data_IF_293985150531
#
_entry.id   IF_293985150531
#
_cell.length_a   1.000
_cell.length_b   1.000
_cell.length_c   1.000
_cell.angle_alpha   90.00
_cell.angle_beta   90.00
_cell.angle_gamma   90.00
#
_symmetry.space_group_name_H-M   'P 1'
#
loop_
_entity.id
_entity.type
_entity.pdbx_description
1 polymer ?
#
# COMPACT_ATOMS: atom_id res chain seq x y z
N UNK A 1 13.51 0.66 7.45
CA UNK A 1 13.78 0.79 9.38
C UNK A 1 14.02 1.67 9.41
N UNK A 2 14.00 2.58 10.41
CA UNK A 2 15.26 3.85 11.01
C UNK A 2 15.35 3.03 11.69
N UNK A 3 16.73 3.70 11.94
CA UNK A 3 17.82 4.82 11.39
C UNK A 3 17.86 4.92 10.20
N UNK A 4 18.44 3.93 9.59
CA UNK A 4 19.49 3.35 8.51
C UNK A 4 18.78 4.15 6.86
N UNK A 5 17.20 3.69 7.07
CA UNK A 5 16.31 4.40 5.31
C UNK A 5 16.87 6.08 5.50
N UNK A 6 17.57 6.72 6.55
CA UNK A 6 17.64 8.33 6.66
C UNK A 6 18.76 8.25 5.95
N UNK A 7 19.84 7.73 6.35
CA UNK A 7 21.08 7.38 5.21
C UNK A 7 21.22 6.75 3.97
N UNK A 8 20.26 5.85 4.17
CA UNK A 8 20.46 5.14 2.64
C UNK A 8 20.15 5.57 1.03
N UNK A 9 19.52 6.94 1.68
CA UNK A 9 19.19 7.34 0.56
C UNK A 9 18.04 6.68 -0.48
N UNK A 10 18.13 6.84 -1.83
CA UNK A 10 17.26 5.71 -3.05
C UNK A 10 17.58 4.18 -2.98
N UNK A 11 17.07 3.08 -2.66
CA UNK A 11 17.64 1.93 -2.50
C UNK A 11 17.26 1.32 -4.00
N UNK A 12 17.95 0.67 -4.60
CA UNK A 12 17.53 -0.48 -5.68
C UNK A 12 17.85 -0.97 -5.85
N UNK A 13 17.28 -2.52 -6.14
CA UNK A 13 17.35 -3.89 -6.15
C UNK A 13 18.16 -3.89 -7.62
N UNK A 14 19.61 -4.89 -7.39
CA UNK A 14 20.12 -5.00 -8.74
C UNK A 14 20.34 -6.37 -8.45
N UNK A 15 20.15 -6.88 -9.44
CA UNK A 15 20.43 -8.39 -9.77
C UNK A 15 21.35 -8.78 -9.80
N UNK A 16 22.41 -9.62 -9.08
CA UNK A 16 23.69 -9.81 -9.17
C UNK A 16 24.03 -11.63 -9.46
N UNK A 17 22.93 -12.19 -9.56
CA UNK A 17 23.37 -13.30 -10.33
C UNK A 17 22.65 -15.10 -8.74
N UNK A 18 21.96 -14.58 -7.99
CA UNK A 18 21.95 -14.94 -6.95
C UNK A 18 20.58 -15.73 -6.80
N UNK A 19 20.70 -16.78 -6.69
CA UNK A 19 19.17 -18.08 -6.64
C UNK A 19 18.53 -17.83 -4.80
N UNK A 20 17.68 -17.20 -4.87
CA UNK A 20 16.89 -16.36 -3.64
C UNK A 20 15.80 -17.84 -3.48
N UNK A 21 15.43 -17.97 -2.09
CA UNK A 21 13.85 -18.48 -1.74
C UNK A 21 12.97 -17.78 -2.36
N UNK A 22 12.10 -18.54 -2.60
CA UNK A 22 10.63 -17.99 -3.55
C UNK A 22 9.90 -16.93 -2.62
N UNK A 23 9.69 -17.49 -1.32
CA UNK A 23 9.26 -16.87 -0.29
C UNK A 23 10.27 -15.74 0.57
N UNK A 24 9.81 -14.52 0.79
CA UNK A 24 10.59 -13.93 1.34
C UNK A 24 9.95 -13.35 2.67
N UNK A 25 10.91 -13.61 3.50
CA UNK A 25 10.33 -13.14 5.50
C UNK A 25 9.56 -12.00 5.68
N UNK A 26 10.15 -11.02 4.87
CA UNK A 26 10.20 -9.96 4.65
C UNK A 26 9.97 -9.05 3.16
N UNK A 27 9.33 -8.06 2.71
CA UNK A 27 8.97 -7.46 1.85
C UNK A 27 8.55 -6.07 2.11
N UNK A 28 9.38 -5.34 0.85
CA UNK A 28 9.36 -3.79 1.13
C UNK A 28 8.71 -3.34 -0.45
N UNK A 29 7.25 -3.19 -0.55
CA UNK A 29 6.78 -2.78 -1.42
C UNK A 29 6.97 -1.67 -2.39
N UNK A 30 7.51 -1.94 -3.49
CA UNK A 30 7.68 -0.40 -4.67
C UNK A 30 6.34 -0.48 -5.44
N UNK A 31 6.50 0.76 -5.71
CA UNK A 31 5.34 1.03 -6.98
C UNK A 31 4.59 -0.19 -7.63
N UNK A 32 5.47 -0.75 -8.57
CA UNK A 32 4.97 -1.78 -9.33
C UNK A 32 4.15 -2.81 -8.19
N UNK A 33 5.12 -3.34 -6.91
CA UNK A 33 4.38 -4.20 -6.68
C UNK A 33 3.11 -4.06 -5.84
N UNK A 34 2.65 -2.88 -5.16
CA UNK A 34 1.41 -2.00 -4.99
C UNK A 34 0.12 -1.88 -6.40
N UNK A 35 0.72 -1.78 -7.32
CA UNK A 35 -0.03 -1.78 -8.56
C UNK A 35 -0.55 -3.02 -8.82
N UNK A 36 0.41 -4.27 -8.98
CA UNK A 36 -0.26 -5.16 -8.92
C UNK A 36 -1.02 -6.40 -8.07
N UNK A 37 -1.20 -5.59 -7.09
CA UNK A 37 -2.02 -6.06 -5.48
C UNK A 37 -3.86 -5.48 -5.88
N UNK A 38 -3.54 -4.04 -6.43
CA UNK A 38 -4.31 -3.27 -6.24
C UNK A 38 -5.84 -3.51 -7.59
N UNK A 39 -7.29 -3.84 -7.29
CA UNK A 39 -8.07 -4.25 -8.59
C UNK A 39 -8.10 -3.46 -9.20
N UNK A 40 -8.18 -3.92 -10.27
CA UNK A 40 -8.54 -2.63 -11.79
C UNK A 40 -9.84 -3.08 -11.91
N UNK A 41 -10.66 -1.86 -11.87
CA UNK A 41 -12.34 -1.75 -12.65
C UNK A 41 -12.23 -1.76 -13.92
N UNK A 42 -12.96 -2.92 -14.39
CA UNK A 42 -13.64 -3.56 -16.01
C UNK A 42 -14.55 -2.76 -15.93
N UNK A 43 -15.24 -3.09 -17.16
CA UNK A 43 -16.70 -2.47 -17.87
C UNK A 43 -17.92 -2.85 -16.75
N UNK A 44 -17.42 -3.99 -16.27
CA UNK A 44 -18.70 -4.18 -15.49
C UNK A 44 -18.73 -3.87 -14.08
N UNK A 45 -17.70 -3.14 -13.92
CA UNK A 45 -17.29 -2.52 -12.14
C UNK A 45 -18.50 -1.42 -12.20
N UNK A 46 -19.55 -1.76 -11.49
CA UNK A 46 -20.48 -0.49 -10.47
C UNK A 46 -19.92 -0.32 -9.00
N UNK A 47 -20.51 0.98 -8.77
CA UNK A 47 -20.28 1.21 -6.96
C UNK A 47 -20.42 0.26 -5.87
N UNK A 48 -21.21 -0.42 -6.56
CA UNK A 48 -21.92 -1.77 -5.62
C UNK A 48 -21.22 -2.94 -5.44
N UNK A 49 -20.81 -3.22 -6.59
CA UNK A 49 -19.39 -4.09 -6.97
C UNK A 49 -18.12 -3.82 -6.61
N UNK A 50 -17.98 -2.59 -6.12
CA UNK A 50 -16.46 -2.16 -5.51
C UNK A 50 -16.63 -2.21 -4.10
N UNK A 51 -17.73 -2.50 -3.62
CA UNK A 51 -18.00 -2.78 -2.06
C UNK A 51 -18.29 -1.25 -1.54
N UNK A 52 -19.01 -1.11 0.10
CA UNK A 52 -19.57 -0.40 0.06
C UNK A 52 -18.72 -0.05 1.74
N UNK A 53 -18.25 0.62 2.60
CA UNK A 53 -17.50 1.31 3.60
C UNK A 53 -18.25 1.89 4.48
N UNK A 54 -18.74 1.54 5.78
CA UNK A 54 -19.07 2.42 6.75
C UNK A 54 -18.05 3.01 7.59
N UNK A 55 -17.87 4.28 7.82
CA UNK A 55 -16.52 4.64 8.92
C UNK A 55 -17.05 4.97 9.91
N UNK A 56 -16.59 4.57 11.38
CA UNK A 56 -16.85 5.48 12.72
C UNK A 56 -15.55 6.59 12.95
N UNK A 57 -15.73 7.49 12.77
CA UNK A 57 -14.33 8.18 13.03
C UNK A 57 -14.78 9.38 13.27
N UNK A 58 -13.85 10.71 14.24
CA UNK A 58 -14.42 11.98 14.66
C UNK A 58 -14.45 11.91 15.73
N UNK A 59 -14.99 13.49 16.41
CA UNK A 59 -15.20 13.48 17.58
C UNK A 59 -15.20 15.16 17.89
N UNK A 60 -15.83 15.00 18.64
CA UNK A 60 -15.76 17.01 19.34
C UNK A 60 -14.35 17.50 19.24
N UNK A 61 -13.22 17.08 19.40
CA UNK A 61 -12.21 17.50 19.22
C UNK A 61 -11.31 16.91 18.27
N UNK A 62 -11.62 16.30 17.56
CA UNK A 62 -11.28 15.93 16.30
C UNK A 62 -12.26 15.62 15.07
N UNK A 63 -12.91 17.06 14.62
CA UNK A 63 -13.98 16.57 13.65
C UNK A 63 -13.65 16.45 12.07
N UNK A 64 -12.44 16.44 11.96
CA UNK A 64 -11.41 16.54 10.68
C UNK A 64 -11.40 14.86 10.29
N UNK A 65 -11.17 14.15 11.42
CA UNK A 65 -10.91 13.08 11.12
C UNK A 65 -11.77 12.06 10.36
N UNK A 66 -12.91 12.12 10.46
CA UNK A 66 -14.56 11.63 9.68
C UNK A 66 -14.13 11.75 8.03
N UNK A 67 -13.33 13.37 7.84
CA UNK A 67 -13.51 13.71 6.49
C UNK A 67 -11.90 12.94 5.80
N UNK A 68 -11.19 13.00 6.37
CA UNK A 68 -10.01 12.60 5.81
C UNK A 68 -10.13 10.95 5.87
N UNK A 69 -10.36 9.92 6.58
CA UNK A 69 -10.95 8.47 6.29
C UNK A 69 -12.09 8.22 4.99
N UNK A 70 -12.47 9.10 3.93
CA UNK A 70 -13.37 8.59 3.27
C UNK A 70 -12.66 9.12 1.51
#
# INVERSE_FOLDING_TARGET
IDPAREYAGSVRLVDIGLTLPAEPELEALQHADVARLLPVPGAESDKYRRGVVGVAAGSARYPGAAVLAV
#
